data_IF_736697483256
#
_entry.id   IF_736697483256
#
_cell.length_a   1.000
_cell.length_b   1.000
_cell.length_c   1.000
_cell.angle_alpha   90.00
_cell.angle_beta   90.00
_cell.angle_gamma   90.00
#
_symmetry.space_group_name_H-M   'P 1'
#
loop_
_entity.id
_entity.type
_entity.pdbx_description
1 polymer ?
#
# COMPACT_ATOMS: atom_id res chain seq x y z
N UNK A 1 -7.97 9.54 17.64
CA UNK A 1 -8.09 8.92 18.77
C UNK A 1 -8.15 7.36 17.72
N UNK A 2 -9.58 7.52 16.98
CA UNK A 2 -9.57 6.01 15.49
C UNK A 2 -8.66 6.07 14.82
N UNK A 3 -7.96 6.85 13.91
CA UNK A 3 -6.86 6.85 13.11
C UNK A 3 -5.95 5.84 13.54
N UNK A 4 -5.55 5.73 14.96
CA UNK A 4 -4.38 5.22 15.51
C UNK A 4 -4.83 3.65 15.61
N UNK A 5 -5.74 3.31 16.38
CA UNK A 5 -6.70 2.12 16.37
C UNK A 5 -6.31 1.61 15.05
N UNK A 6 -7.02 2.30 13.88
CA UNK A 6 -6.95 1.71 12.47
C UNK A 6 -5.48 1.41 12.07
N UNK A 7 -4.86 2.15 12.33
CA UNK A 7 -3.24 2.06 11.52
C UNK A 7 -2.64 0.52 12.62
N UNK A 8 -2.98 0.33 13.98
CA UNK A 8 -2.65 -0.93 14.52
C UNK A 8 -3.33 -2.07 14.13
N UNK A 9 -4.30 -2.20 14.25
CA UNK A 9 -5.09 -2.98 13.97
C UNK A 9 -4.48 -3.57 12.05
N UNK A 10 -4.81 -2.39 11.20
CA UNK A 10 -3.53 -2.59 10.22
C UNK A 10 -2.40 -3.82 10.38
N UNK A 11 -1.40 -3.37 11.41
CA UNK A 11 -0.28 -4.03 11.50
C UNK A 11 -0.59 -5.39 11.95
N UNK A 12 -1.42 -5.18 13.17
CA UNK A 12 -1.86 -6.45 14.04
C UNK A 12 -2.54 -7.83 12.59
N UNK A 13 -3.21 -7.42 11.81
CA UNK A 13 -4.01 -8.56 11.04
C UNK A 13 -2.84 -9.18 10.22
N UNK A 14 -1.73 -8.29 9.48
CA UNK A 14 -0.84 -8.60 8.78
C UNK A 14 0.24 -9.58 9.50
N UNK A 15 0.49 -9.38 10.84
CA UNK A 15 1.01 -10.34 11.99
C UNK A 15 0.81 -11.34 12.43
N UNK A 16 -0.98 -11.41 12.45
CA UNK A 16 -1.05 -12.37 12.41
C UNK A 16 -2.00 -13.45 11.56
N UNK A 17 -1.81 -12.69 9.91
CA UNK A 17 -1.39 -14.16 8.97
C UNK A 17 -0.50 -14.53 8.12
N UNK A 18 0.68 -13.51 8.95
CA UNK A 18 1.95 -14.08 9.29
C UNK A 18 2.57 -15.44 9.85
N UNK A 19 2.23 -15.03 11.07
CA UNK A 19 2.15 -16.16 12.20
C UNK A 19 1.24 -17.33 11.78
N UNK A 20 0.18 -17.47 10.98
CA UNK A 20 -0.53 -18.56 11.27
C UNK A 20 -0.23 -19.15 9.29
N UNK A 21 0.82 -18.57 8.86
CA UNK A 21 1.62 -19.05 7.28
C UNK A 21 2.47 -19.58 8.30
N UNK A 22 3.23 -19.06 9.36
CA UNK A 22 4.52 -19.86 10.20
C UNK A 22 3.95 -21.26 10.09
N UNK A 23 3.08 -21.08 11.12
CA UNK A 23 2.44 -22.44 11.84
C UNK A 23 1.65 -23.24 10.59
N UNK A 24 1.16 -23.22 9.95
CA UNK A 24 1.02 -23.69 9.08
C UNK A 24 1.61 -24.80 8.22
N UNK A 25 3.23 -23.62 7.69
CA UNK A 25 4.22 -24.44 7.11
C UNK A 25 5.33 -24.91 7.91
N UNK A 26 5.14 -25.23 9.53
CA UNK A 26 6.04 -25.73 10.12
C UNK A 26 7.14 -25.23 10.76
N UNK A 27 7.36 -23.98 10.34
CA UNK A 27 8.86 -22.97 10.51
C UNK A 27 8.82 -22.87 11.52
N UNK A 28 10.20 -23.38 12.09
CA UNK A 28 11.09 -23.45 13.44
C UNK A 28 12.39 -22.38 13.56
N UNK A 29 12.96 -22.62 12.08
CA UNK A 29 14.32 -22.32 12.30
C UNK A 29 14.31 -20.85 11.69
N UNK A 30 15.26 -20.70 12.25
CA UNK A 30 15.57 -18.69 12.26
C UNK A 30 16.15 -18.05 10.83
N UNK A 31 16.37 -19.79 10.05
CA UNK A 31 17.48 -19.63 8.58
C UNK A 31 16.58 -19.87 7.89
N UNK A 32 15.18 -20.26 8.64
CA UNK A 32 14.23 -20.39 7.10
C UNK A 32 14.11 -19.18 6.23
N UNK A 33 14.31 -19.44 5.06
CA UNK A 33 13.53 -18.17 4.08
C UNK A 33 11.94 -17.20 4.34
N UNK A 34 10.95 -18.45 4.30
CA UNK A 34 10.11 -17.81 5.00
C UNK A 34 9.60 -16.93 6.57
N UNK A 35 10.68 -16.93 7.43
CA UNK A 35 11.06 -16.12 8.42
C UNK A 35 11.92 -14.71 7.86
N UNK A 36 12.76 -15.40 7.04
CA UNK A 36 13.55 -14.33 6.85
C UNK A 36 13.48 -13.32 5.93
N UNK A 37 12.23 -13.42 5.22
CA UNK A 37 11.71 -13.00 3.88
C UNK A 37 11.02 -11.92 4.83
N UNK A 38 10.54 -11.79 6.14
CA UNK A 38 9.79 -10.99 6.98
C UNK A 38 10.31 -9.71 7.21
N UNK A 39 10.07 -8.59 7.07
CA UNK A 39 10.42 -7.50 7.88
C UNK A 39 10.61 -6.72 9.56
N UNK A 40 11.45 -7.09 9.94
CA UNK A 40 11.81 -7.60 11.59
C UNK A 40 12.52 -6.65 12.04
N UNK A 41 12.32 -6.17 13.18
CA UNK A 41 12.50 -4.98 13.55
C UNK A 41 13.14 -5.33 15.32
N UNK A 42 14.43 -5.02 15.63
CA UNK A 42 15.33 -5.75 16.70
C UNK A 42 15.92 -4.37 17.16
N UNK A 43 15.54 -4.19 18.65
CA UNK A 43 16.28 -3.26 19.51
C UNK A 43 17.83 -4.09 19.68
N UNK A 44 18.82 -2.97 19.81
CA UNK A 44 20.12 -3.74 20.30
C UNK A 44 20.81 -3.17 21.37
N UNK A 45 20.52 -3.51 22.54
CA UNK A 45 20.85 -2.59 23.87
C UNK A 45 21.92 -2.61 23.38
N UNK A 46 23.46 -2.96 22.95
CA UNK A 46 24.63 -2.79 22.75
C UNK A 46 24.95 -1.48 22.25
N UNK A 47 24.01 -1.33 20.95
CA UNK A 47 24.39 -0.03 20.24
C UNK A 47 23.06 1.04 20.54
N UNK A 48 22.25 1.15 21.24
CA UNK A 48 21.27 1.59 22.03
C UNK A 48 20.38 2.03 20.41
N UNK A 49 19.39 1.42 20.04
CA UNK A 49 19.18 1.61 18.69
C UNK A 49 18.26 0.38 18.01
N UNK A 50 17.68 0.79 17.26
CA UNK A 50 16.73 0.43 16.43
C UNK A 50 17.21 -0.51 15.09
N UNK A 51 17.39 -1.98 14.80
CA UNK A 51 17.86 -2.19 13.54
C UNK A 51 16.55 -2.82 12.76
N UNK A 52 16.27 -2.70 11.50
CA UNK A 52 15.41 -3.71 10.69
C UNK A 52 16.51 -4.24 9.98
N UNK A 53 15.24 -5.45 9.91
CA UNK A 53 16.66 -6.88 9.44
C UNK A 53 15.65 -7.72 8.30
N UNK A 54 15.37 -7.57 6.73
CA UNK A 54 15.04 -8.65 6.06
C UNK A 54 15.84 -9.08 5.52
N UNK A 55 15.88 -10.39 5.52
CA UNK A 55 16.67 -11.43 4.38
C UNK A 55 18.64 -10.95 4.99
N UNK A 56 19.08 -10.82 3.99
CA UNK A 56 20.57 -10.08 3.94
C UNK A 56 20.70 -8.95 4.66
N UNK A 57 19.76 -8.04 4.58
CA UNK A 57 19.60 -6.61 4.54
C UNK A 57 19.51 -6.63 6.18
N UNK A 58 20.41 -5.79 6.57
CA UNK A 58 20.64 -4.95 8.03
C UNK A 58 20.29 -2.83 7.97
N UNK A 59 19.27 -2.73 8.06
CA UNK A 59 19.13 -1.23 7.84
C UNK A 59 18.64 -0.53 9.30
N UNK A 60 19.53 0.64 9.43
CA UNK A 60 19.49 1.56 10.95
C UNK A 60 17.79 2.16 10.85
N UNK A 61 16.97 2.25 12.06
CA UNK A 61 15.96 3.07 11.65
C UNK A 61 16.04 4.65 11.94
N UNK A 62 15.46 5.54 10.73
CA UNK A 62 15.58 6.78 11.12
C UNK A 62 15.72 7.84 11.60
N UNK A 63 14.60 7.01 12.50
CA UNK A 63 13.52 8.42 13.41
C UNK A 63 13.26 9.89 12.55
N UNK A 64 12.20 9.51 11.86
CA UNK A 64 12.41 10.46 11.20
C UNK A 64 10.48 10.96 11.36
N UNK A 65 10.36 11.82 12.05
CA UNK A 65 9.08 12.21 12.48
C UNK A 65 7.79 12.40 11.30
N UNK A 66 6.99 11.06 11.61
CA UNK A 66 6.38 10.80 10.10
C UNK A 66 4.41 11.76 10.87
N UNK A 67 4.65 11.72 12.31
CA UNK A 67 3.55 11.69 12.75
C UNK A 67 2.37 10.63 12.21
N UNK A 68 0.92 10.45 12.55
CA UNK A 68 0.12 9.58 12.45
C UNK A 68 -0.61 9.54 11.00
N UNK A 69 0.60 9.17 10.33
CA UNK A 69 0.32 8.62 8.68
C UNK A 69 -0.17 7.17 8.66
N UNK A 70 -1.04 7.14 8.92
CA UNK A 70 -1.76 6.02 8.05
C UNK A 70 -1.51 4.91 7.37
N UNK A 71 -1.18 3.58 7.69
CA UNK A 71 -0.28 2.24 7.07
C UNK A 71 -1.29 1.41 6.22
N UNK A 72 -0.49 1.69 5.14
CA UNK A 72 -1.21 0.56 3.86
C UNK A 72 -1.68 -1.02 4.44
N UNK A 73 -2.72 -1.52 3.72
CA UNK A 73 -2.68 -3.22 4.06
C UNK A 73 -1.99 -3.46 3.41
N UNK A 74 -0.93 -4.59 4.19
CA UNK A 74 0.07 -5.48 3.71
C UNK A 74 -0.37 -6.64 3.85
N UNK A 75 -0.10 -6.74 2.07
CA UNK A 75 -0.48 -8.03 0.99
C UNK A 75 0.46 -8.64 0.96
N UNK A 76 0.52 -9.92 0.09
CA UNK A 76 1.41 -10.94 -0.02
C UNK A 76 2.52 -10.27 -1.47
N UNK A 77 1.43 -9.08 -2.14
CA UNK A 77 2.41 -8.34 -3.67
C UNK A 77 3.05 -7.62 -2.54
N UNK A 78 2.76 -6.39 -1.37
CA UNK A 78 3.00 -5.65 -0.72
C UNK A 78 5.01 -6.02 -0.14
N UNK A 79 4.34 -7.36 0.60
CA UNK A 79 5.91 -7.96 1.17
C UNK A 79 6.56 -8.68 0.05
N UNK A 80 6.25 -9.15 -1.36
CA UNK A 80 7.36 -9.23 -2.11
C UNK A 80 7.91 -7.70 -2.34
N UNK A 81 7.08 -6.24 -2.67
CA UNK A 81 7.68 -5.19 -3.05
C UNK A 81 8.62 -4.54 -1.86
N UNK A 82 8.42 -5.24 -0.68
CA UNK A 82 9.25 -4.81 0.51
C UNK A 82 10.52 -5.58 0.14
N UNK A 83 10.45 -6.57 0.25
CA UNK A 83 11.73 -7.65 0.11
C UNK A 83 12.62 -7.46 -1.14
N UNK A 84 11.68 -6.82 -2.04
CA UNK A 84 12.24 -6.58 -4.03
C UNK A 84 13.87 -5.36 -3.13
N UNK A 85 13.08 -4.20 -2.67
CA UNK A 85 13.16 -3.06 -1.88
C UNK A 85 14.51 -2.91 -1.34
N UNK A 86 14.18 -3.98 -0.04
CA UNK A 86 15.30 -3.66 0.92
C UNK A 86 16.30 -5.06 0.39
N UNK A 87 16.10 -5.93 -0.42
CA UNK A 87 17.63 -6.32 -1.00
C UNK A 87 17.88 -5.19 -2.31
N UNK A 88 17.33 -5.34 -3.09
CA UNK A 88 17.93 -3.94 -3.44
C UNK A 88 19.02 -2.72 -2.79
N UNK A 89 18.19 -2.02 -1.95
CA UNK A 89 18.90 -1.32 -0.68
C UNK A 89 19.86 -1.85 0.33
N UNK A 90 20.03 -3.49 -0.08
CA UNK A 90 21.40 -3.80 1.08
C UNK A 90 22.69 -4.13 -0.03
N UNK A 91 22.28 -3.99 -0.95
CA UNK A 91 23.40 -4.28 -2.19
C UNK A 91 23.86 -2.53 -3.18
N UNK A 92 22.63 -1.72 -3.80
CA UNK A 92 22.87 -0.30 -4.05
C UNK A 92 21.65 0.18 -3.42
N UNK A 93 21.99 1.51 -3.78
CA UNK A 93 20.78 2.73 -3.60
C UNK A 93 19.66 2.92 -4.47
N UNK A 94 19.21 1.95 -5.10
CA UNK A 94 17.87 2.77 -6.37
C UNK A 94 17.35 1.06 -6.01
N UNK A 95 16.03 1.21 -7.46
CA UNK A 95 15.12 -0.21 -7.50
C UNK A 95 14.27 0.58 -8.27
N UNK A 96 14.24 -0.12 -9.61
CA UNK A 96 12.87 0.12 -10.05
C UNK A 96 11.77 -1.04 -10.32
N UNK A 97 10.34 -0.69 -9.95
CA UNK A 97 9.33 -1.54 -10.09
C UNK A 97 8.44 -1.45 -11.26
N UNK A 98 8.36 -2.04 -12.02
CA UNK A 98 7.50 -1.74 -13.06
C UNK A 98 6.06 -2.85 -13.32
N UNK A 99 4.96 -2.46 -13.64
CA UNK A 99 3.75 -2.89 -13.78
C UNK A 99 2.38 -2.53 -13.74
N UNK A 100 0.99 -2.42 -14.00
CA UNK A 100 0.03 -1.97 -14.07
C UNK A 100 0.04 -0.78 -12.98
N UNK A 101 -0.38 0.52 -13.08
CA UNK A 101 -1.06 1.49 -12.65
C UNK A 101 -2.26 1.24 -11.55
N UNK A 102 -1.87 1.92 -10.63
CA UNK A 102 -3.22 1.83 -9.40
C UNK A 102 -3.09 0.33 -8.60
N UNK A 103 -1.86 -0.60 -8.98
CA UNK A 103 -1.42 -1.49 -8.01
C UNK A 103 -0.98 -1.41 -6.79
N UNK A 104 -1.11 -0.39 -6.42
CA UNK A 104 -0.23 0.23 -4.79
C UNK A 104 1.38 0.03 -5.02
N UNK A 105 2.08 0.23 -5.61
CA UNK A 105 3.62 0.21 -6.28
C UNK A 105 4.13 1.52 -5.35
N UNK A 106 3.83 2.68 -5.51
CA UNK A 106 4.16 3.64 -4.98
C UNK A 106 4.17 3.78 -3.40
N UNK A 107 2.73 3.13 -3.31
CA UNK A 107 1.99 3.21 -1.80
C UNK A 107 2.74 2.31 -1.42
N UNK A 108 2.86 1.25 -1.46
CA UNK A 108 4.02 0.09 -0.93
C UNK A 108 5.77 0.96 -0.52
N UNK A 109 5.86 1.71 -1.38
CA UNK A 109 7.32 2.10 -0.92
C UNK A 109 6.98 3.13 0.07
N UNK A 110 5.90 3.97 -0.21
CA UNK A 110 6.03 4.96 1.07
C UNK A 110 5.82 4.70 2.17
N UNK A 111 4.95 3.26 2.46
CA UNK A 111 4.64 2.58 3.57
C UNK A 111 5.50 2.15 4.18
N UNK A 112 6.82 1.79 2.83
CA UNK A 112 8.16 0.72 3.37
C UNK A 112 9.27 2.32 4.01
N UNK A 113 9.15 3.32 3.59
CA UNK A 113 9.71 4.29 3.62
C UNK A 113 8.90 4.72 5.12
N UNK A 114 7.73 5.11 5.74
CA UNK A 114 7.62 5.10 6.94
C UNK A 114 7.64 4.07 8.28
N UNK A 115 7.54 2.57 7.89
CA UNK A 115 8.14 1.60 8.62
C UNK A 115 9.79 1.66 8.64
N UNK A 116 10.67 1.97 7.69
CA UNK A 116 11.87 2.44 7.81
C UNK A 116 11.98 4.29 9.00
N UNK A 117 11.23 4.52 8.98
CA UNK A 117 11.25 5.71 9.38
C UNK A 117 12.06 7.08 8.45
N UNK A 118 11.75 6.65 6.98
CA UNK A 118 12.74 7.88 5.97
C UNK A 118 10.85 8.45 5.22
N UNK A 119 11.68 9.83 4.64
CA UNK A 119 10.49 10.52 4.10
C UNK A 119 10.92 9.56 2.52
N UNK A 120 9.91 9.72 2.20
CA UNK A 120 9.78 9.56 0.85
C UNK A 120 8.63 10.07 0.44
N UNK A 121 9.53 11.30 -1.08
CA UNK A 121 9.37 12.20 -1.84
C UNK A 121 8.86 11.56 -3.17
N UNK A 122 7.27 11.86 -3.23
CA UNK A 122 6.71 11.44 -4.77
C UNK A 122 7.13 12.27 -5.69
N UNK A 123 7.27 12.63 -6.46
CA UNK A 123 7.53 12.88 -8.11
C UNK A 123 6.31 12.78 -9.04
N UNK A 124 5.60 13.16 -9.70
CA UNK A 124 5.29 12.91 -11.33
C UNK A 124 5.80 13.11 -11.98
N UNK A 125 6.49 12.24 -12.75
CA UNK A 125 7.36 12.80 -13.72
C UNK A 125 6.89 12.71 -15.06
N UNK A 126 5.81 12.86 -15.53
CA UNK A 126 4.70 13.07 -16.49
C UNK A 126 5.65 14.10 -17.86
N UNK A 127 4.80 14.48 -18.36
CA UNK A 127 5.11 14.63 -19.99
C UNK A 127 5.81 16.52 -20.20
N UNK A 128 5.54 17.26 -18.89
CA UNK A 128 5.87 18.44 -18.35
C UNK A 128 6.76 18.13 -18.05
N UNK A 129 7.61 17.39 -17.41
CA UNK A 129 8.72 17.73 -16.31
C UNK A 129 9.79 18.07 -16.57
N UNK A 130 10.63 19.16 -16.68
CA UNK A 130 12.29 19.17 -17.36
C UNK A 130 12.94 18.66 -16.65
N UNK A 131 14.19 18.31 -16.91
CA UNK A 131 15.60 17.40 -17.02
C UNK A 131 16.08 18.48 -15.19
N UNK A 132 16.39 20.04 -15.74
CA UNK A 132 16.73 20.59 -14.50
C UNK A 132 16.06 20.69 -13.42
N UNK A 133 14.63 20.56 -13.14
CA UNK A 133 14.25 20.24 -12.14
C UNK A 133 14.17 18.84 -11.44
N UNK A 134 14.31 18.04 -12.08
CA UNK A 134 14.44 16.27 -11.43
C UNK A 134 15.86 16.47 -10.96
N UNK A 135 16.66 17.33 -11.75
CA UNK A 135 18.60 17.20 -10.87
C UNK A 135 18.14 18.03 -9.73
N UNK A 136 17.07 18.93 -9.59
CA UNK A 136 17.20 19.95 -8.33
C UNK A 136 16.62 19.18 -7.12
N UNK A 137 15.30 17.65 -7.73
CA UNK A 137 15.23 16.83 -6.55
C UNK A 137 15.93 15.98 -6.45
N UNK A 138 16.87 15.95 -7.16
CA UNK A 138 18.07 14.87 -6.53
C UNK A 138 18.90 15.02 -5.70
N UNK A 139 19.21 16.63 -6.52
CA UNK A 139 20.15 17.13 -5.11
C UNK A 139 19.45 17.56 -3.91
N UNK A 140 18.64 17.82 -3.72
CA UNK A 140 17.47 18.16 -2.51
C UNK A 140 17.38 16.40 -1.57
N UNK A 141 17.22 15.42 -2.43
CA UNK A 141 17.65 14.25 -1.73
C UNK A 141 18.81 13.75 -1.55
N UNK A 142 19.70 13.98 -2.10
CA UNK A 142 21.17 13.35 -1.74
C UNK A 142 21.15 14.75 -0.55
N UNK A 143 20.97 15.93 -0.59
CA UNK A 143 21.79 16.89 0.85
C UNK A 143 20.22 16.46 2.08
N UNK A 144 19.62 15.41 2.09
CA UNK A 144 18.54 15.55 2.89
C UNK A 144 18.72 13.73 3.47
N UNK A 145 18.95 13.00 2.71
CA UNK A 145 18.96 11.25 2.66
C UNK A 145 17.24 10.66 2.60
N UNK A 146 16.83 11.29 2.38
CA UNK A 146 15.07 11.49 1.62
C UNK A 146 15.29 10.36 0.63
N UNK A 147 13.98 9.29 0.58
CA UNK A 147 13.66 8.50 -0.66
C UNK A 147 13.09 9.78 -1.89
N UNK A 148 13.45 9.18 -3.08
CA UNK A 148 12.41 9.68 -3.90
C UNK A 148 12.09 8.64 -4.72
N UNK A 149 10.26 8.84 -4.74
CA UNK A 149 9.76 8.10 -5.85
C UNK A 149 9.13 8.41 -7.30
N UNK A 150 9.89 8.34 -8.18
CA UNK A 150 9.64 9.03 -9.54
C UNK A 150 8.97 8.03 -10.32
N UNK A 151 7.50 8.68 -10.93
CA UNK A 151 6.99 7.72 -11.91
C UNK A 151 7.14 8.27 -13.29
N UNK A 152 7.86 7.47 -13.90
CA UNK A 152 7.56 7.47 -15.54
C UNK A 152 8.66 8.50 -16.12
N UNK A 153 9.79 8.11 -15.52
CA UNK A 153 11.31 8.36 -15.96
C UNK A 153 12.12 7.99 -17.27
N UNK A 154 12.40 8.94 -18.15
CA UNK A 154 13.10 7.87 -19.10
C UNK A 154 14.71 9.51 -18.66
N UNK A 155 15.73 8.58 -18.68
CA UNK A 155 17.12 9.53 -18.36
C UNK A 155 17.62 8.94 -19.70
N UNK A 156 18.19 10.04 -20.50
CA UNK A 156 18.93 10.09 -21.47
C UNK A 156 20.32 10.23 -20.94
N UNK A 157 21.01 11.49 -20.18
CA UNK A 157 22.40 11.32 -20.28
C UNK A 157 22.76 11.85 -19.43
N UNK A 158 22.69 11.66 -17.66
CA UNK A 158 23.93 12.00 -16.78
C UNK A 158 23.76 11.06 -15.38
N UNK A 159 25.24 11.15 -14.91
CA UNK A 159 25.80 10.06 -13.45
C UNK A 159 25.26 11.49 -12.02
N UNK A 160 25.11 10.90 -11.55
CA UNK A 160 24.75 11.89 -10.00
C UNK A 160 25.52 10.88 -9.13
N UNK A 161 25.79 11.40 -8.11
CA UNK A 161 26.53 10.72 -6.87
C UNK A 161 25.70 10.95 -5.97
N UNK A 162 25.22 10.05 -5.25
CA UNK A 162 24.18 9.47 -4.23
C UNK A 162 24.80 9.23 -2.86
N UNK A 163 23.90 9.59 -1.57
CA UNK A 163 24.28 9.32 -0.75
C UNK A 163 23.94 7.58 -0.30
N UNK A 164 24.45 6.93 0.50
CA UNK A 164 24.02 5.54 0.52
C UNK A 164 22.68 5.49 1.67
N UNK A 165 22.63 6.37 1.70
CA UNK A 165 21.11 6.51 2.69
C UNK A 165 19.97 6.63 1.76
N UNK A 166 20.12 7.27 0.65
CA UNK A 166 18.87 8.00 -0.28
C UNK A 166 18.64 6.85 -1.38
N UNK A 167 17.28 6.27 -1.44
CA UNK A 167 16.40 6.07 -2.21
C UNK A 167 16.06 6.06 -3.26
N UNK A 168 16.47 5.82 -4.34
CA UNK A 168 15.81 6.11 -5.89
C UNK A 168 15.07 5.29 -6.12
N UNK A 169 13.56 5.58 -6.74
CA UNK A 169 12.84 4.65 -6.92
C UNK A 169 11.87 4.75 -7.99
N UNK A 170 12.13 4.07 -9.22
CA UNK A 170 11.25 4.71 -10.24
C UNK A 170 10.21 3.47 -10.46
N UNK A 171 8.85 3.94 -10.51
CA UNK A 171 7.14 3.17 -11.11
C UNK A 171 6.96 3.58 -12.27
N UNK A 172 7.36 2.40 -13.24
CA UNK A 172 6.86 2.37 -14.62
C UNK A 172 5.19 1.54 -14.86
N UNK A 173 4.70 1.83 -15.57
CA UNK A 173 3.19 1.44 -15.52
C UNK A 173 3.76 0.98 -17.34
N UNK A 174 3.84 -0.25 -18.02
CA UNK A 174 4.26 -0.92 -18.82
C UNK A 174 2.87 -1.06 -19.77
N UNK A 175 2.51 -0.19 -20.42
CA UNK A 175 1.33 -0.39 -21.37
C UNK A 175 0.20 0.19 -20.92
N UNK A 176 -0.21 1.61 -21.56
CA UNK A 176 -1.79 2.04 -21.97
C UNK A 176 -1.87 1.93 -23.18
N UNK A 177 -1.98 0.50 -23.27
CA UNK A 177 -2.87 -0.11 -24.61
C UNK A 177 -3.90 -0.57 -24.78
N UNK A 178 -4.92 -0.59 -24.48
CA UNK A 178 -6.20 -1.59 -24.63
C UNK A 178 -7.37 -1.85 -23.55
N UNK A 179 -7.92 -0.91 -22.97
CA UNK A 179 -9.51 -2.22 -22.52
C UNK A 179 -10.18 -1.11 -23.72
N UNK A 180 -10.32 -2.40 -24.34
CA UNK A 180 -11.98 -2.32 -25.25
C UNK A 180 -13.20 -2.90 -24.28
N UNK A 181 -14.02 -2.41 -24.55
CA UNK A 181 -15.50 -2.78 -24.33
C UNK A 181 -15.89 -3.89 -23.75
N UNK A 182 -16.46 -3.61 -22.23
CA UNK A 182 -18.03 -4.01 -21.80
C UNK A 182 -18.41 -2.46 -21.72
N UNK A 183 -19.92 -2.71 -22.60
CA UNK A 183 -20.84 -0.95 -22.50
C UNK A 183 -21.22 -1.13 -20.76
N UNK A 184 -19.85 -0.49 -19.79
CA UNK A 184 -20.82 -0.17 -18.79
C UNK A 184 -20.93 1.01 -18.83
N UNK A 185 -22.48 1.69 -18.64
CA UNK A 185 -23.15 3.05 -18.36
C UNK A 185 -22.33 3.43 -17.81
N UNK A 186 -21.58 4.62 -18.36
CA UNK A 186 -20.44 5.69 -17.93
C UNK A 186 -20.44 5.87 -16.14
N UNK A 187 -21.26 5.81 -15.54
CA UNK A 187 -22.74 6.39 -13.57
C UNK A 187 -21.68 5.15 -12.82
N UNK A 188 -21.85 3.86 -13.42
CA UNK A 188 -21.72 2.69 -12.63
C UNK A 188 -20.51 2.51 -11.85
N UNK A 189 -19.73 2.62 -10.71
CA UNK A 189 -18.38 2.55 -10.17
C UNK A 189 -18.67 1.78 -9.06
N UNK A 190 -17.87 0.48 -9.20
CA UNK A 190 -17.18 -0.68 -8.60
C UNK A 190 -16.18 -0.78 -7.99
N UNK A 191 -15.50 0.48 -8.46
CA UNK A 191 -14.02 0.43 -7.70
C UNK A 191 -14.29 -0.01 -6.48
N UNK A 192 -12.65 -0.60 -5.86
CA UNK A 192 -12.80 -0.85 -4.46
C UNK A 192 -12.95 0.77 -3.97
N UNK A 193 -12.45 2.03 -4.25
CA UNK A 193 -12.58 2.63 -3.53
C UNK A 193 -14.10 2.88 -3.43
N UNK A 194 -15.03 2.75 -4.02
CA UNK A 194 -16.24 2.82 -3.32
C UNK A 194 -16.20 1.65 -2.89
N UNK A 195 -16.18 0.62 -2.68
CA UNK A 195 -16.22 -0.27 -1.68
C UNK A 195 -15.59 0.15 -0.29
N UNK A 196 -14.44 1.04 -0.13
CA UNK A 196 -14.13 1.13 1.21
C UNK A 196 -15.17 2.34 1.48
N UNK A 197 -15.90 2.80 1.03
CA UNK A 197 -16.82 3.91 1.19
C UNK A 197 -18.22 3.17 2.01
N UNK A 198 -18.50 2.65 1.01
CA UNK A 198 -19.34 1.68 1.53
C UNK A 198 -19.21 0.82 2.99
N UNK A 199 -17.62 0.41 3.16
CA UNK A 199 -17.69 -0.32 4.33
C UNK A 199 -17.69 0.74 5.57
N UNK A 200 -16.81 1.86 5.19
CA UNK A 200 -17.27 3.20 6.27
C UNK A 200 -18.32 3.56 6.40
N UNK A 201 -19.46 3.53 5.47
CA UNK A 201 -20.61 3.81 6.12
C UNK A 201 -21.72 2.84 6.97
N UNK A 202 -21.54 1.46 6.64
CA UNK A 202 -21.76 0.11 7.22
C UNK A 202 -20.97 0.54 8.68
N UNK A 203 -19.74 0.38 8.76
CA UNK A 203 -19.30 0.71 10.35
C UNK A 203 -19.68 2.12 11.22
N UNK A 204 -19.71 3.32 10.41
CA UNK A 204 -20.73 4.23 11.06
C UNK A 204 -22.39 3.57 11.63
N UNK A 205 -23.06 3.53 10.55
CA UNK A 205 -24.41 2.80 11.04
C UNK A 205 -24.45 1.59 11.93
N UNK A 206 -23.01 0.93 12.07
CA UNK A 206 -23.27 -0.42 13.33
C UNK A 206 -23.16 0.72 14.58
N UNK A 207 -22.01 1.58 14.17
CA UNK A 207 -21.46 2.19 15.92
C UNK A 207 -23.00 3.28 16.67
N UNK A 208 -23.48 3.53 15.56
CA UNK A 208 -24.59 4.97 16.29
C UNK A 208 -26.17 4.26 15.98
N UNK A 209 -26.44 3.62 15.36
CA UNK A 209 -27.81 3.09 15.34
C UNK A 209 -28.44 1.96 15.19
N UNK A 210 -27.57 0.85 14.35
CA UNK A 210 -27.23 -0.42 14.00
C UNK A 210 -26.62 -1.59 15.35
N UNK A 211 -26.34 -1.41 16.05
CA UNK A 211 -25.51 -1.52 17.43
C UNK A 211 -25.71 -3.29 17.70
N UNK A 212 -27.08 -3.79 17.75
CA UNK A 212 -27.48 -5.35 18.04
C UNK A 212 -27.80 -5.97 16.74
N UNK A 213 -27.92 -5.19 15.65
CA UNK A 213 -28.11 -5.58 14.15
C UNK A 213 -26.98 -6.52 13.57
N UNK A 214 -26.56 -7.37 13.00
CA UNK A 214 -26.23 -8.44 12.07
C UNK A 214 -25.23 -7.58 11.78
N UNK A 215 -23.88 -8.05 11.48
CA UNK A 215 -22.59 -7.49 10.55
C UNK A 215 -23.18 -7.39 9.22
N UNK A 216 -23.51 -8.70 8.53
CA UNK A 216 -24.38 -8.37 7.30
C UNK A 216 -25.61 -8.14 6.77
N UNK A 217 -26.46 -7.89 8.04
CA UNK A 217 -27.43 -7.01 7.94
C UNK A 217 -27.07 -5.33 7.71
N UNK A 218 -25.97 -4.75 8.28
CA UNK A 218 -25.53 -3.75 8.22
C UNK A 218 -24.99 -3.31 6.74
N UNK A 219 -24.09 -3.82 6.49
CA UNK A 219 -23.48 -4.42 5.27
C UNK A 219 -24.47 -4.13 4.08
N UNK A 220 -25.40 -5.04 4.43
CA UNK A 220 -26.25 -5.05 3.10
C UNK A 220 -26.86 -3.94 2.90
N UNK A 221 -27.41 -3.35 3.79
CA UNK A 221 -28.40 -1.72 4.17
C UNK A 221 -27.59 -0.61 3.82
N UNK A 222 -26.45 -0.39 4.01
CA UNK A 222 -25.50 0.43 3.24
C UNK A 222 -25.26 0.29 2.32
N UNK A 223 -24.65 -1.00 1.51
CA UNK A 223 -24.43 -1.29 0.17
C UNK A 223 -25.88 -1.01 -0.60
N UNK A 224 -27.24 -1.10 -0.09
CA UNK A 224 -28.48 -0.71 -0.55
C UNK A 224 -28.58 1.14 -0.59
N UNK A 225 -28.08 1.56 0.45
CA UNK A 225 -28.22 2.97 0.49
C UNK A 225 -27.40 3.47 -0.78
N UNK A 226 -26.12 3.05 -0.88
CA UNK A 226 -25.26 4.14 -1.30
C UNK A 226 -25.67 3.66 -3.17
N UNK A 227 -26.22 2.74 -3.42
CA UNK A 227 -25.88 2.03 -5.13
C UNK A 227 -27.32 2.61 -5.67
N UNK A 228 -28.47 1.70 -4.86
CA UNK A 228 -29.80 2.71 -5.43
C UNK A 228 -30.15 3.81 -6.02
N UNK A 229 -29.54 5.34 -5.57
CA UNK A 229 -30.07 6.30 -6.18
C UNK A 229 -28.80 6.77 -7.29
N UNK A 230 -27.94 5.20 -7.16
CA UNK A 230 -27.13 5.80 -8.71
C UNK A 230 -27.86 4.92 -9.93
N UNK A 231 -28.74 3.95 -9.18
CA UNK A 231 -29.19 3.33 -10.51
C UNK A 231 -30.15 4.15 -11.61
N UNK A 232 -30.29 3.56 -12.56
CA UNK A 232 -31.89 3.59 -13.39
C UNK A 232 -32.88 2.36 -13.25
N UNK A 233 -34.15 3.08 -13.27
CA UNK A 233 -35.19 2.91 -12.94
C UNK A 233 -35.45 1.14 -13.13
N UNK A 234 -34.36 0.53 -14.28
CA UNK A 234 -34.92 -0.65 -14.88
C UNK A 234 -33.92 -1.58 -14.18
N UNK A 235 -32.38 -0.94 -13.35
CA UNK A 235 -31.41 -2.02 -13.23
C UNK A 235 -31.57 -1.87 -11.46
N UNK A 236 -32.73 -1.29 -10.85
CA UNK A 236 -32.69 -1.26 -9.42
C UNK A 236 -33.68 -2.56 -9.44
N UNK A 237 -34.21 -2.99 -9.96
CA UNK A 237 -35.07 -5.07 -9.97
C UNK A 237 -33.70 -5.67 -10.18
N UNK A 238 -33.58 -5.68 -11.21
CA UNK A 238 -31.89 -6.29 -11.05
C UNK A 238 -30.97 -6.53 -9.90
N UNK A 239 -30.44 -5.31 -9.76
CA UNK A 239 -29.52 -5.26 -8.61
C UNK A 239 -30.02 -5.57 -7.19
N UNK A 240 -31.48 -5.52 -7.08
CA UNK A 240 -32.43 -6.21 -5.77
C UNK A 240 -32.35 -7.92 -5.78
N UNK A 241 -32.42 -8.38 -6.93
CA UNK A 241 -32.52 -9.85 -7.70
C UNK A 241 -30.86 -10.35 -7.24
N UNK A 242 -30.21 -9.78 -7.67
CA UNK A 242 -28.94 -10.17 -7.12
C UNK A 242 -28.42 -10.21 -5.83
N UNK A 243 -28.86 -9.29 -5.20
CA UNK A 243 -28.78 -9.23 -3.99
C UNK A 243 -29.83 -10.28 -3.22
N UNK A 244 -30.74 -10.55 -3.32
CA UNK A 244 -31.18 -11.65 -3.31
C UNK A 244 -30.83 -13.23 -3.41
N UNK A 245 -30.20 -12.87 -4.45
CA UNK A 245 -29.15 -14.51 -5.00
C UNK A 245 -27.93 -14.23 -4.28
N UNK A 246 -27.57 -13.55 -4.01
CA UNK A 246 -26.14 -13.51 -2.89
C UNK A 246 -25.87 -13.79 -1.64
N UNK A 247 -27.32 -12.94 -0.99
CA UNK A 247 -27.41 -13.11 0.21
C UNK A 247 -29.05 -13.81 0.84
N UNK A 248 -29.34 -14.86 0.31
CA UNK A 248 -30.48 -15.97 0.46
C UNK A 248 -30.71 -15.37 1.97
N UNK A 249 -31.89 -14.94 2.48
CA UNK A 249 -32.50 -15.54 3.70
C UNK A 249 -32.08 -13.72 4.83
N UNK A 250 -31.63 -12.57 4.17
CA UNK A 250 -31.55 -12.05 4.78
C UNK A 250 -32.17 -10.35 4.16
#
# INVERSE_FOLDING_TARGET
>A
EYYKFETVLTIIVHTRDTVDILIRDGISEPLDFSWQCQLRFYWLSKEDNLFLQQCNGKFEYSYEYMGLNGRLVIAPLTDRIYLTVTQALSVFPGCAQAGPSGNGKTESIKDLGKAMSVMCVVTNCGEAIDYQSIGKNLNGLCQTGAWGCFDEIVFEHNEIQLLSTVGIFVTMNPGYVGQTELLESYHYNWSLRSFKTILSMTGYLKRTSMKEDPEEIVLLRAFRHMNIPKFIYDDVNLFLTLLNDLFPNI
#
